data_IF_339915271363
#
_entry.id   IF_339915271363
#
_cell.length_a   1.000
_cell.length_b   1.000
_cell.length_c   1.000
_cell.angle_alpha   90.00
_cell.angle_beta   90.00
_cell.angle_gamma   90.00
#
_symmetry.space_group_name_H-M   'P 1'
#
loop_
_entity.id
_entity.type
_entity.pdbx_description
1 polymer ?
#
# COMPACT_ATOMS: atom_id res chain seq x y z
N UNK A 1 -13.46 -13.68 33.08
CA UNK A 1 -13.88 -14.13 31.97
C UNK A 1 -13.67 -13.40 31.06
N UNK A 2 -14.18 -13.20 30.08
CA UNK A 2 -14.63 -12.65 28.57
C UNK A 2 -15.46 -13.56 28.57
N UNK A 3 -16.80 -13.67 28.36
CA UNK A 3 -17.79 -14.51 27.67
C UNK A 3 -17.92 -14.86 26.40
N UNK A 4 -17.46 -16.26 26.36
CA UNK A 4 -17.40 -16.95 25.01
C UNK A 4 -18.47 -16.98 24.43
N UNK A 5 -18.77 -16.03 23.16
CA UNK A 5 -19.66 -15.90 22.70
C UNK A 5 -19.67 -17.20 21.19
N UNK A 6 -19.77 -18.26 21.07
CA UNK A 6 -20.45 -19.69 20.44
C UNK A 6 -20.67 -19.32 18.81
N UNK A 7 -19.81 -19.67 18.10
CA UNK A 7 -19.92 -19.59 16.69
C UNK A 7 -21.37 -19.87 16.31
N UNK A 8 -22.06 -19.30 15.30
CA UNK A 8 -23.36 -19.27 14.74
C UNK A 8 -23.63 -19.10 13.25
N UNK A 9 -23.66 -20.05 12.78
CA UNK A 9 -24.13 -20.14 10.98
C UNK A 9 -24.93 -19.07 10.52
N UNK A 10 -25.96 -18.72 11.46
CA UNK A 10 -26.85 -17.49 11.07
C UNK A 10 -26.88 -15.89 12.02
N UNK A 11 -25.26 -16.40 12.32
CA UNK A 11 -25.05 -14.80 12.83
C UNK A 11 -24.17 -13.79 12.03
N UNK A 12 -24.13 -12.53 11.58
CA UNK A 12 -24.12 -11.41 11.12
C UNK A 12 -23.35 -10.64 12.20
N UNK A 13 -22.00 -10.27 11.97
CA UNK A 13 -21.46 -8.89 12.87
C UNK A 13 -21.71 -7.66 12.15
N UNK A 14 -21.92 -6.84 12.36
CA UNK A 14 -21.80 -5.60 11.90
C UNK A 14 -21.14 -4.71 12.71
N UNK A 15 -19.70 -3.70 12.75
CA UNK A 15 -19.61 -2.79 13.53
C UNK A 15 -18.79 -1.28 12.74
N UNK A 16 -18.61 -0.68 13.89
CA UNK A 16 -17.46 0.00 13.60
C UNK A 16 -16.37 0.17 14.78
N UNK A 17 -15.77 -0.91 14.99
CA UNK A 17 -14.68 -0.55 15.94
C UNK A 17 -13.65 0.40 15.82
N UNK A 18 -13.02 1.02 17.64
CA UNK A 18 -12.67 1.15 17.71
C UNK A 18 -10.62 0.63 16.56
N UNK A 19 -10.19 1.99 16.11
CA UNK A 19 -9.31 1.60 15.30
C UNK A 19 -8.30 1.04 16.27
N UNK A 20 -7.59 1.88 16.99
CA UNK A 20 -6.54 1.67 17.65
C UNK A 20 -5.08 2.19 17.06
N UNK A 21 -4.16 1.85 17.66
CA UNK A 21 -2.80 1.96 17.21
C UNK A 21 -2.72 1.67 15.36
N UNK A 22 -2.34 2.37 14.78
CA UNK A 22 -2.29 1.63 14.04
C UNK A 22 -3.25 0.24 12.51
N UNK A 23 -4.14 0.40 13.39
CA UNK A 23 -5.53 -0.13 12.90
C UNK A 23 -5.56 -1.80 14.10
N UNK A 24 -4.98 -1.66 14.92
CA UNK A 24 -4.30 -2.63 15.86
C UNK A 24 -5.71 -3.88 16.09
N UNK A 25 -6.31 -2.51 16.85
CA UNK A 25 -7.21 -2.76 17.47
C UNK A 25 -8.72 -3.54 16.96
N UNK A 26 -8.98 -2.43 15.43
CA UNK A 26 -10.11 -2.68 14.51
C UNK A 26 -9.95 -4.57 13.91
N UNK A 27 -8.10 -5.00 13.80
CA UNK A 27 -8.23 -6.17 13.23
C UNK A 27 -8.06 -7.06 14.13
N UNK A 28 -8.07 -6.93 15.32
CA UNK A 28 -8.25 -7.80 16.56
C UNK A 28 -9.87 -8.32 16.75
N UNK A 29 -10.96 -6.92 16.34
CA UNK A 29 -12.06 -6.94 16.44
C UNK A 29 -12.85 -7.70 15.39
N UNK A 30 -11.90 -7.53 14.08
CA UNK A 30 -12.18 -8.62 12.73
C UNK A 30 -12.11 -10.06 12.97
N UNK A 31 -10.90 -10.37 13.35
CA UNK A 31 -10.21 -11.70 13.57
C UNK A 31 -11.48 -11.90 14.93
N UNK A 32 -12.01 -11.53 15.85
CA UNK A 32 -12.82 -11.85 16.67
C UNK A 32 -14.01 -12.28 16.23
N UNK A 33 -14.43 -11.29 15.74
CA UNK A 33 -15.91 -11.33 14.45
C UNK A 33 -15.98 -12.62 13.95
N UNK A 34 -14.83 -13.06 13.22
CA UNK A 34 -14.86 -14.10 12.52
C UNK A 34 -14.30 -15.63 12.95
N UNK A 35 -14.69 -15.71 14.28
CA UNK A 35 -14.40 -16.87 15.14
C UNK A 35 -15.77 -17.11 15.78
N UNK A 36 -17.22 -15.95 15.37
CA UNK A 36 -18.19 -16.26 15.72
C UNK A 36 -19.57 -15.87 14.88
N UNK A 37 -18.87 -15.79 13.55
CA UNK A 37 -19.77 -15.39 12.78
C UNK A 37 -19.50 -15.97 11.07
N UNK A 38 -19.90 -16.11 10.24
CA UNK A 38 -19.82 -16.64 8.75
C UNK A 38 -19.51 -15.34 8.20
N UNK A 39 -20.23 -14.31 8.89
CA UNK A 39 -20.03 -12.64 7.95
C UNK A 39 -19.38 -11.87 8.65
N UNK A 40 -18.78 -11.02 8.72
CA UNK A 40 -18.06 -9.61 9.06
C UNK A 40 -17.57 -8.38 8.49
N UNK A 41 -18.89 -7.61 8.93
CA UNK A 41 -19.01 -6.24 8.27
C UNK A 41 -18.27 -5.40 8.98
N UNK A 42 -17.30 -4.30 8.60
CA UNK A 42 -17.15 -3.11 9.84
C UNK A 42 -16.53 -2.13 8.84
N UNK A 43 -16.57 -1.04 9.21
CA UNK A 43 -15.99 0.15 8.96
C UNK A 43 -14.45 -0.22 9.44
N UNK A 44 -13.50 0.00 8.70
CA UNK A 44 -11.94 -0.09 9.04
C UNK A 44 -11.00 1.17 8.24
N UNK A 45 -9.97 1.73 8.96
CA UNK A 45 -9.22 2.18 8.33
C UNK A 45 -8.65 2.11 7.16
N UNK A 46 -8.33 3.41 6.20
CA UNK A 46 -7.64 2.79 4.85
C UNK A 46 -6.63 2.08 5.01
N UNK A 47 -5.68 1.51 5.39
CA UNK A 47 -4.87 1.02 6.12
C UNK A 47 -5.12 -0.61 5.51
N UNK A 48 -6.36 -0.85 6.17
CA UNK A 48 -7.11 -2.39 5.42
C UNK A 48 -6.91 -2.71 4.47
N UNK A 49 -6.91 -1.74 3.19
CA UNK A 49 -6.83 -2.01 1.75
C UNK A 49 -5.44 -2.82 1.82
N UNK A 50 -4.55 -2.74 2.50
CA UNK A 50 -3.19 -2.91 2.60
C UNK A 50 -2.61 -4.89 2.14
N UNK A 51 -1.69 -5.13 1.80
CA UNK A 51 -1.40 -6.83 1.88
C UNK A 51 -0.90 -6.94 3.02
N UNK A 52 -0.13 -5.74 3.68
CA UNK A 52 0.64 -6.09 4.92
C UNK A 52 -0.42 -6.21 6.12
N UNK A 53 -1.89 -5.53 6.42
CA UNK A 53 -2.89 -5.81 6.83
C UNK A 53 -3.71 -7.55 6.79
N UNK A 54 -4.15 -7.35 5.81
CA UNK A 54 -5.23 -8.12 4.86
C UNK A 54 -4.32 -9.60 5.43
N UNK A 55 -2.83 -9.83 5.65
CA UNK A 55 -2.46 -11.05 5.47
C UNK A 55 -2.84 -11.59 6.75
N UNK A 56 -3.11 -10.25 7.83
CA UNK A 56 -3.30 -10.71 9.12
C UNK A 56 -4.53 -11.26 9.60
N UNK A 57 -5.48 -10.86 8.91
CA UNK A 57 -6.64 -11.89 8.97
C UNK A 57 -7.16 -12.72 8.75
N UNK A 58 -7.84 -13.60 9.24
CA UNK A 58 -8.35 -15.12 9.16
C UNK A 58 -7.78 -15.08 8.03
N UNK A 59 -6.81 -16.53 7.46
CA UNK A 59 -6.55 -17.09 6.21
C UNK A 59 -7.48 -18.11 5.50
N UNK A 60 -8.47 -18.18 6.35
CA UNK A 60 -10.17 -18.64 5.56
C UNK A 60 -10.89 -17.89 5.44
N UNK A 61 -10.63 -16.79 5.23
CA UNK A 61 -11.57 -15.41 5.15
C UNK A 61 -11.05 -14.66 3.75
N UNK A 62 -12.21 -14.41 3.00
CA UNK A 62 -12.58 -13.75 1.80
C UNK A 62 -12.92 -12.92 1.93
N UNK A 63 -12.49 -11.59 0.92
CA UNK A 63 -12.91 -10.11 1.54
C UNK A 63 -13.76 -9.85 0.12
N UNK A 64 -15.47 -9.85 0.25
CA UNK A 64 -16.74 -9.81 -0.74
C UNK A 64 -17.10 -8.60 -0.80
N UNK A 65 -16.29 -7.59 -0.35
CA UNK A 65 -16.94 -5.79 -0.23
C UNK A 65 -15.66 -5.32 -0.07
N UNK A 66 -15.23 -4.08 -0.49
CA UNK A 66 -14.57 -3.32 -0.40
C UNK A 66 -15.22 -1.64 -0.58
N UNK A 67 -15.64 -1.02 -0.29
CA UNK A 67 -15.99 0.27 -0.05
C UNK A 67 -15.84 1.77 0.38
N UNK A 68 -15.11 2.41 -0.17
CA UNK A 68 -14.16 3.63 0.60
C UNK A 68 -15.56 4.79 0.93
N UNK A 69 -15.23 4.83 1.95
CA UNK A 69 -16.16 6.01 2.56
C UNK A 69 -15.71 7.10 2.34
N UNK A 70 -16.50 8.32 1.98
CA UNK A 70 -16.91 9.89 2.00
C UNK A 70 -16.05 10.17 2.77
N UNK A 71 -15.77 11.73 2.27
CA UNK A 71 -14.89 12.10 3.09
C UNK A 71 -16.06 12.94 4.17
N UNK A 72 -15.27 13.05 5.63
CA UNK A 72 -16.24 13.89 6.80
C UNK A 72 -17.66 12.77 6.91
N UNK A 73 -17.25 11.29 6.84
CA UNK A 73 -17.74 10.13 7.51
C UNK A 73 -18.38 10.30 8.37
N UNK A 74 -17.81 11.13 9.82
CA UNK A 74 -17.77 11.03 11.21
C UNK A 74 -17.97 12.15 12.11
N UNK A 75 -18.79 11.97 12.86
CA UNK A 75 -18.88 13.23 13.49
C UNK A 75 -18.59 12.70 15.00
N UNK A 76 -17.49 12.85 15.64
CA UNK A 76 -17.07 12.93 17.00
C UNK A 76 -16.62 14.33 17.93
N UNK A 77 -17.69 14.10 18.84
CA UNK A 77 -17.78 15.21 19.77
C UNK A 77 -18.41 17.01 19.29
N UNK A 78 -19.56 16.10 18.31
CA UNK A 78 -20.88 17.06 17.53
C UNK A 78 -19.41 17.96 16.17
N UNK A 79 -18.36 17.81 15.89
CA UNK A 79 -17.46 18.19 15.09
C UNK A 79 -16.92 16.77 14.31
N UNK A 80 -16.92 17.44 12.80
CA UNK A 80 -16.60 16.94 11.56
C UNK A 80 -15.02 16.12 11.76
N UNK A 81 -15.15 15.04 11.83
CA UNK A 81 -13.71 14.16 11.93
C UNK A 81 -13.46 13.67 10.62
N UNK A 82 -12.46 14.00 9.70
CA UNK A 82 -11.81 13.51 8.61
C UNK A 82 -11.00 12.40 8.89
N UNK A 83 -11.38 11.43 8.95
CA UNK A 83 -10.28 9.99 8.66
C UNK A 83 -10.85 8.84 7.37
N UNK A 84 -9.90 8.21 6.71
CA UNK A 84 -9.98 8.06 5.39
C UNK A 84 -10.17 6.67 6.23
N UNK A 85 -11.32 6.00 5.78
CA UNK A 85 -11.97 4.60 6.33
C UNK A 85 -12.45 3.83 5.03
N UNK A 86 -12.93 2.51 5.31
CA UNK A 86 -13.71 1.88 4.17
C UNK A 86 -14.59 0.84 5.14
N UNK A 87 -15.76 0.54 4.09
CA UNK A 87 -16.65 -0.57 4.76
C UNK A 87 -16.17 -1.60 4.19
N UNK A 88 -15.94 -3.02 4.73
CA UNK A 88 -15.57 -3.85 4.21
C UNK A 88 -16.12 -5.41 4.82
N UNK A 89 -17.07 -6.09 3.53
CA UNK A 89 -17.40 -7.25 4.40
C UNK A 89 -16.52 -8.27 4.13
N UNK A 90 -16.05 -9.38 5.44
CA UNK A 90 -15.83 -10.58 5.14
C UNK A 90 -16.27 -11.58 5.32
N UNK A 91 -15.80 -13.07 4.60
CA UNK A 91 -16.72 -14.25 4.71
C UNK A 91 -15.56 -15.19 5.39
N UNK A 92 -15.86 -16.22 6.22
CA UNK A 92 -14.81 -17.49 5.97
C UNK A 92 -16.39 -18.97 5.39
N UNK A 93 -17.42 -18.28 4.68
CA UNK A 93 -18.03 -19.18 4.19
C UNK A 93 -18.16 -19.16 2.58
N UNK A 94 -17.88 -20.29 2.22
CA UNK A 94 -18.47 -20.55 0.84
C UNK A 94 -19.02 -19.59 0.33
N UNK A 95 -19.08 -19.09 -0.54
CA UNK A 95 -19.80 -18.05 -1.23
C UNK A 95 -19.71 -17.58 -3.08
N UNK A 96 -19.92 -17.91 -3.71
CA UNK A 96 -20.19 -16.97 -5.09
C UNK A 96 -19.36 -15.84 -5.36
N UNK A 97 -19.58 -15.03 -4.39
CA UNK A 97 -19.22 -13.70 -4.73
C UNK A 97 -17.12 -13.27 -4.60
N UNK A 98 -16.58 -12.85 -5.39
CA UNK A 98 -15.63 -12.57 -5.88
C UNK A 98 -14.51 -12.56 -4.32
N UNK A 99 -13.48 -13.18 -4.19
CA UNK A 99 -12.47 -12.54 -3.57
C UNK A 99 -11.63 -11.53 -3.92
N UNK A 100 -11.61 -10.73 -3.39
CA UNK A 100 -11.31 -9.50 -3.38
C UNK A 100 -9.78 -8.77 -2.44
N UNK A 101 -9.85 -10.04 -2.01
CA UNK A 101 -8.47 -10.60 -0.94
C UNK A 101 -7.24 -10.10 -1.77
N UNK A 102 -6.28 -8.89 -1.31
CA UNK A 102 -4.73 -9.31 -1.68
C UNK A 102 -4.38 -10.90 -1.58
N UNK A 103 -3.96 -11.38 -2.36
CA UNK A 103 -3.35 -12.68 -2.23
C UNK A 103 -1.83 -12.71 -1.98
N UNK A 104 -1.05 -11.84 -2.82
CA UNK A 104 0.25 -11.48 -2.21
C UNK A 104 0.68 -10.54 -2.36
N UNK A 105 1.87 -10.38 -1.59
CA UNK A 105 3.19 -9.22 -1.68
C UNK A 105 3.33 -8.64 -2.88
N UNK A 106 2.66 -7.85 -3.63
CA UNK A 106 3.16 -7.30 -5.10
C UNK A 106 4.78 -7.26 -4.89
N UNK A 107 5.50 -7.70 -5.89
CA UNK A 107 6.96 -7.96 -5.89
C UNK A 107 7.55 -6.49 -6.12
N UNK A 108 8.30 -5.83 -4.87
CA UNK A 108 8.86 -4.87 -5.19
C UNK A 108 10.32 -4.70 -5.67
N UNK A 109 10.89 -6.07 -5.71
CA UNK A 109 12.05 -6.31 -6.64
C UNK A 109 12.04 -7.20 -8.48
N UNK A 110 13.00 -6.98 -8.92
CA UNK A 110 12.77 -7.03 -10.11
C UNK A 110 14.34 -7.73 -10.63
N UNK A 111 14.53 -8.65 -11.07
CA UNK A 111 15.84 -9.08 -11.83
C UNK A 111 16.44 -8.57 -12.65
N UNK A 112 16.06 -7.47 -13.27
CA UNK A 112 16.69 -6.24 -14.31
C UNK A 112 16.82 -4.84 -13.82
N UNK A 113 16.59 -4.61 -12.78
CA UNK A 113 17.20 -3.65 -11.93
C UNK A 113 17.32 -3.61 -10.40
N UNK A 114 17.96 -2.92 -9.79
CA UNK A 114 17.85 -2.74 -8.13
C UNK A 114 17.48 -1.46 -7.87
N UNK A 115 16.57 -1.10 -6.68
CA UNK A 115 16.15 0.14 -6.42
C UNK A 115 16.63 0.98 -4.91
N UNK A 116 16.64 1.72 -4.99
CA UNK A 116 17.49 2.68 -3.34
C UNK A 116 16.13 3.43 -3.17
N UNK A 117 15.88 4.22 -2.04
CA UNK A 117 15.03 4.86 -1.27
C UNK A 117 15.91 6.06 -0.31
N UNK A 118 15.82 7.29 -0.33
CA UNK A 118 16.18 8.23 0.75
C UNK A 118 14.72 8.70 1.01
N UNK A 119 14.06 8.76 2.23
CA UNK A 119 13.33 9.01 2.75
C UNK A 119 12.94 10.12 3.34
N UNK A 120 13.98 10.99 3.41
CA UNK A 120 14.90 12.19 4.37
C UNK A 120 14.85 11.54 5.84
N UNK A 121 15.86 10.71 5.93
CA UNK A 121 16.09 10.12 6.77
C UNK A 121 17.76 9.79 6.76
N UNK A 122 18.21 10.18 8.31
CA UNK A 122 20.04 10.22 8.30
C UNK A 122 20.33 8.65 7.59
N UNK A 123 19.62 7.49 8.60
CA UNK A 123 20.13 6.26 7.76
C UNK A 123 20.08 5.72 6.28
N UNK A 124 19.28 6.76 5.27
CA UNK A 124 19.50 6.51 4.03
C UNK A 124 20.07 7.49 2.75
N UNK A 125 20.55 8.25 3.95
CA UNK A 125 21.46 9.23 3.30
C UNK A 125 22.89 8.44 2.86
N UNK A 126 23.32 7.35 3.00
CA UNK A 126 24.16 6.26 2.45
C UNK A 126 24.09 6.19 0.77
N UNK A 127 22.80 6.47 0.29
CA UNK A 127 22.77 6.12 -1.07
C UNK A 127 22.97 6.64 -2.03
N UNK A 128 23.57 8.54 -1.25
CA UNK A 128 24.36 9.17 -2.02
C UNK A 128 25.09 8.81 -2.50
N UNK A 129 25.59 7.88 -2.12
CA UNK A 129 27.52 7.61 -2.62
C UNK A 129 27.00 6.95 -3.76
N UNK A 130 27.03 7.60 -4.93
CA UNK A 130 27.00 6.75 -5.98
C UNK A 130 28.25 5.58 -6.59
N UNK A 131 29.48 5.84 -6.14
CA UNK A 131 30.61 5.04 -6.26
C UNK A 131 30.24 3.28 -5.25
N UNK A 132 29.47 3.91 -4.11
CA UNK A 132 29.33 2.74 -3.81
C UNK A 132 28.38 1.84 -4.17
N UNK A 133 27.08 2.22 -4.60
CA UNK A 133 25.85 1.89 -4.93
C UNK A 133 25.47 1.49 -6.72
N UNK A 134 25.97 2.32 -7.16
CA UNK A 134 26.40 2.65 -8.72
C UNK A 134 25.00 2.57 -9.13
N UNK A 135 23.97 3.51 -8.90
CA UNK A 135 22.78 3.66 -9.90
C UNK A 135 23.27 4.43 -10.89
N UNK A 136 22.44 4.18 -11.61
CA UNK A 136 22.24 5.07 -12.75
C UNK A 136 21.37 6.56 -12.86
N UNK A 137 20.57 6.82 -12.20
CA UNK A 137 19.97 7.95 -12.15
C UNK A 137 19.24 7.61 -10.97
N UNK A 138 18.25 9.06 -10.53
CA UNK A 138 17.67 8.95 -9.22
C UNK A 138 16.88 10.00 -9.56
N UNK A 139 15.16 9.78 -9.58
CA UNK A 139 14.43 10.78 -9.84
C UNK A 139 13.62 11.25 -8.20
N UNK A 140 12.85 12.29 -8.46
CA UNK A 140 12.33 12.44 -7.01
C UNK A 140 10.90 11.43 -6.52
N UNK A 141 10.88 11.10 -5.37
CA UNK A 141 10.22 10.62 -4.80
C UNK A 141 8.54 10.60 -4.33
N UNK A 142 8.55 11.68 -3.25
CA UNK A 142 7.51 12.78 -3.12
C UNK A 142 7.75 13.80 -3.22
N UNK A 143 6.42 14.52 -2.80
CA UNK A 143 6.47 16.23 -3.18
C UNK A 143 6.19 16.71 -4.49
N UNK A 144 6.35 18.11 -4.47
CA UNK A 144 5.90 18.93 -5.74
C UNK A 144 7.40 19.36 -6.60
N UNK A 145 7.45 18.06 -7.40
CA UNK A 145 8.71 18.59 -7.95
C UNK A 145 8.38 17.84 -9.50
N UNK A 146 9.32 18.28 -10.31
CA UNK A 146 9.12 17.70 -12.22
C UNK A 146 10.16 15.80 -11.68
N UNK A 147 9.22 15.11 -11.73
CA UNK A 147 9.76 13.78 -11.72
C UNK A 147 10.40 13.35 -12.86
N UNK A 148 10.19 13.34 -13.72
CA UNK A 148 10.90 13.18 -15.10
C UNK A 148 12.30 13.57 -15.03
N UNK A 149 12.61 14.78 -14.11
CA UNK A 149 13.86 14.92 -14.13
C UNK A 149 15.28 13.54 -13.47
N UNK A 150 16.17 13.11 -14.33
CA UNK A 150 16.63 12.44 -13.82
C UNK A 150 17.87 12.62 -13.74
N UNK A 151 18.52 12.73 -12.41
CA UNK A 151 19.48 12.90 -11.29
C UNK A 151 20.80 11.87 -11.66
N UNK A 152 21.77 12.05 -12.32
CA UNK A 152 22.94 11.45 -12.68
C UNK A 152 24.27 12.25 -11.49
N UNK A 153 23.81 13.24 -11.48
CA UNK A 153 25.39 13.70 -10.69
C UNK A 153 24.70 14.06 -9.24
N UNK A 154 25.71 12.95 -8.55
CA UNK A 154 25.33 12.88 -7.00
C UNK A 154 25.38 14.32 -5.89
N UNK A 155 25.90 15.24 -6.56
CA UNK A 155 26.33 16.84 -6.18
C UNK A 155 25.10 17.28 -6.00
N UNK A 156 24.04 16.84 -7.01
CA UNK A 156 22.82 17.84 -7.27
C UNK A 156 21.66 17.37 -5.77
N UNK A 157 21.52 15.94 -5.75
CA UNK A 157 21.02 15.47 -4.45
C UNK A 157 20.94 16.74 -3.80
N UNK A 158 19.92 16.74 -2.73
CA UNK A 158 19.51 17.08 -1.10
C UNK A 158 19.08 16.46 -0.45
N UNK A 159 19.91 16.94 0.92
CA UNK A 159 19.52 15.64 1.87
C UNK A 159 18.04 15.68 2.22
N UNK A 160 16.98 16.64 2.48
CA UNK A 160 15.76 16.98 2.90
C UNK A 160 14.94 16.76 2.19
N UNK A 161 15.39 16.29 1.44
CA UNK A 161 14.44 15.67 -0.39
C UNK A 161 14.46 14.25 -0.09
N UNK A 162 13.19 13.92 -0.65
CA UNK A 162 13.34 12.38 -0.95
C UNK A 162 13.63 11.98 -2.32
N UNK A 163 14.60 10.95 -2.81
CA UNK A 163 14.98 9.92 -3.81
C UNK A 163 14.62 8.89 -3.97
N UNK A 164 13.87 8.55 -5.80
CA UNK A 164 14.52 6.97 -6.04
C UNK A 164 15.22 6.65 -6.67
N UNK A 165 16.22 5.97 -6.30
CA UNK A 165 17.66 5.54 -7.32
C UNK A 165 17.18 4.54 -7.65
N UNK A 166 17.73 4.37 -9.06
CA UNK A 166 17.65 3.08 -9.59
C UNK A 166 18.71 2.77 -10.60
N UNK A 167 19.09 1.62 -10.64
CA UNK A 167 20.53 1.11 -10.91
C UNK A 167 19.79 -0.33 -11.98
N UNK A 168 20.23 0.07 -13.00
CA UNK A 168 19.83 -0.82 -14.31
C UNK A 168 21.08 -1.83 -14.26
N UNK A 169 20.33 -3.08 -14.78
CA UNK A 169 20.96 -4.14 -14.68
C UNK A 169 21.14 -4.93 -16.23
N UNK A 170 20.08 -4.56 -17.14
CA UNK A 170 20.46 -5.15 -18.54
C UNK A 170 19.61 -3.58 -19.09
N UNK A 171 20.41 -4.25 -20.84
CA UNK A 171 19.53 -2.78 -21.75
C UNK A 171 18.36 -3.05 -22.08
N UNK A 172 18.06 -4.16 -22.19
CA UNK A 172 16.06 -4.28 -22.05
C UNK A 172 15.34 -3.70 -21.15
N UNK A 173 15.77 -3.36 -19.79
CA UNK A 173 15.54 -3.20 -18.65
C UNK A 173 15.66 -1.43 -18.91
N UNK A 174 16.94 -0.93 -19.28
CA UNK A 174 16.88 0.44 -19.72
C UNK A 174 16.26 1.14 -20.71
N UNK A 175 15.85 0.51 -22.06
CA UNK A 175 14.65 1.28 -22.90
C UNK A 175 13.57 1.26 -22.15
N UNK A 176 13.09 -0.16 -21.51
CA UNK A 176 12.10 0.51 -20.43
C UNK A 176 11.52 1.45 -19.79
N UNK A 177 12.35 1.24 -19.14
CA UNK A 177 12.85 2.21 -17.74
C UNK A 177 12.79 3.69 -18.46
N UNK A 178 13.80 3.82 -19.68
CA UNK A 178 13.28 5.50 -20.19
C UNK A 178 12.22 6.04 -20.93
N UNK A 179 10.94 4.59 -20.81
CA UNK A 179 9.72 5.48 -21.19
C UNK A 179 8.24 5.30 -20.23
N UNK A 180 8.92 4.82 -18.95
CA UNK A 180 8.53 5.53 -17.62
C UNK A 180 8.23 6.91 -17.41
N UNK A 181 6.54 7.42 -17.52
CA UNK A 181 6.52 8.96 -16.93
C UNK A 181 6.44 8.94 -15.91
N UNK A 182 7.08 9.32 -14.56
CA UNK A 182 7.32 9.44 -13.98
C UNK A 182 6.29 10.24 -12.89
N UNK A 183 5.99 11.38 -14.21
CA UNK A 183 5.04 12.33 -13.61
C UNK A 183 3.94 11.94 -13.27
N UNK A 184 3.39 11.29 -14.80
CA UNK A 184 2.09 10.51 -14.19
C UNK A 184 2.16 9.35 -13.09
N UNK A 185 2.87 8.90 -12.77
CA UNK A 185 3.42 7.52 -11.67
C UNK A 185 2.91 8.41 -10.28
N UNK A 186 3.59 9.69 -10.31
CA UNK A 186 3.59 9.99 -9.07
C UNK A 186 2.20 10.64 -8.64
N UNK A 187 1.24 10.67 -9.66
CA UNK A 187 0.00 10.99 -9.49
C UNK A 187 -1.15 10.55 -8.78
N UNK A 188 -0.63 8.82 -8.96
CA UNK A 188 -1.65 7.65 -8.60
C UNK A 188 -1.88 7.50 -7.38
N UNK A 189 -1.57 8.18 -6.24
CA UNK A 189 -2.07 7.98 -4.59
C UNK A 189 -2.76 8.82 -3.98
N UNK A 190 -2.09 10.11 -4.03
CA UNK A 190 -2.74 10.87 -2.38
C UNK A 190 -2.54 12.90 -3.12
N UNK A 191 -2.90 13.46 -1.92
CA UNK A 191 -3.16 14.68 -1.82
C UNK A 191 -1.59 15.39 -2.07
N UNK A 192 -0.66 14.80 -2.05
CA UNK A 192 0.53 14.78 -2.43
C UNK A 192 1.52 13.85 -3.68
N UNK A 193 1.83 14.49 -4.33
CA UNK A 193 2.41 13.48 -5.66
C UNK A 193 3.34 12.68 -4.70
N UNK A 194 3.73 11.65 -4.92
CA UNK A 194 4.42 10.66 -5.14
C UNK A 194 4.69 9.37 -5.44
N UNK A 195 5.66 8.48 -5.33
CA UNK A 195 5.46 6.93 -5.76
C UNK A 195 5.89 6.22 -4.87
N UNK A 196 5.48 4.79 -4.89
CA UNK A 196 6.34 3.62 -4.19
C UNK A 196 7.11 3.13 -5.08
N UNK A 197 7.98 1.79 -4.74
CA UNK A 197 8.69 0.88 -4.99
C UNK A 197 7.93 -0.23 -6.19
N UNK A 198 6.33 -0.47 -5.30
CA UNK A 198 5.35 -1.02 -6.29
C UNK A 198 4.72 -0.39 -7.35
N UNK A 199 4.77 0.79 -6.88
CA UNK A 199 3.91 1.08 -8.57
C UNK A 199 4.95 1.62 -9.70
N UNK A 200 6.27 1.56 -9.28
CA UNK A 200 7.37 1.57 -10.42
C UNK A 200 7.43 -0.02 -10.92
N UNK A 201 7.54 -1.00 -10.11
CA UNK A 201 7.57 -2.22 -10.53
C UNK A 201 6.21 -2.69 -11.43
N UNK A 202 5.14 -2.53 -10.89
CA UNK A 202 4.20 -2.77 -11.51
C UNK A 202 3.96 -1.72 -13.13
N UNK A 203 4.07 -0.87 -13.20
CA UNK A 203 4.53 0.26 -14.40
C UNK A 203 5.59 -0.29 -15.58
N UNK A 204 6.84 -0.89 -14.76
CA UNK A 204 7.81 -1.57 -15.22
C UNK A 204 7.40 -2.63 -16.27
N UNK A 205 6.69 -4.01 -15.24
CA UNK A 205 6.00 -4.81 -15.90
C UNK A 205 5.10 -4.88 -17.00
N UNK A 206 4.07 -3.67 -16.66
CA UNK A 206 2.85 -3.34 -17.87
C UNK A 206 3.86 -3.33 -18.84
N UNK A 207 4.83 -2.21 -19.05
CA UNK A 207 5.67 -1.55 -20.18
C UNK A 207 6.45 -3.06 -20.75
N UNK A 208 7.18 -4.23 -19.63
CA UNK A 208 7.47 -4.79 -20.33
C UNK A 208 6.61 -6.43 -21.06
N UNK A 209 5.57 -6.28 -20.81
CA UNK A 209 4.01 -6.72 -21.16
C UNK A 209 4.07 -7.93 -20.45
N UNK A 210 4.90 -7.81 -18.92
CA UNK A 210 4.21 -9.47 -17.46
C UNK A 210 2.91 -9.37 -16.85
N UNK A 211 2.48 -10.00 -16.93
CA UNK A 211 1.11 -10.45 -16.09
C UNK A 211 1.49 -9.40 -14.48
N UNK A 212 0.59 -8.73 -14.53
CA UNK A 212 0.28 -8.16 -12.76
C UNK A 212 0.29 -9.37 -11.86
#
# INVERSE_FOLDING_TARGET
MAEKIAFSDNRFIIGNPPFGYRGKLALEFLNKGLTEANYVAMILPNIFQRYSVQKKVNQNAKLICNIRLSDNSFIVNDKEYDVKCVFQIWTIKSTYAPDLRIKSQISIRHEDFKTFIHNNTKTTLKYFDKSKYHWDFAVHRQGYYDYNIKITDPKKLVENRQYFFIKILNEKAREIINRIDFEKLSKSNTQVYGFSTTDFVEEYKRLKGEKL
#
